data_IF_353036844105
#
_entry.id   IF_353036844105
#
_cell.length_a   1.000
_cell.length_b   1.000
_cell.length_c   1.000
_cell.angle_alpha   90.00
_cell.angle_beta   90.00
_cell.angle_gamma   90.00
#
_symmetry.space_group_name_H-M   'P 1'
#
loop_
_entity.id
_entity.type
_entity.pdbx_description
1 polymer ?
#
# COMPACT_ATOMS: atom_id res chain seq x y z
N UNK A 1 -25.85 4.74 -18.60
CA UNK A 1 -25.85 4.69 -17.06
C UNK A 1 -24.46 5.98 -16.91
N UNK A 2 -24.85 6.79 -16.27
CA UNK A 2 -23.92 8.26 -15.58
C UNK A 2 -23.41 7.80 -14.60
N UNK A 3 -21.77 7.53 -14.22
CA UNK A 3 -21.33 7.00 -13.71
C UNK A 3 -21.26 8.79 -12.17
N UNK A 4 -22.04 7.65 -11.48
CA UNK A 4 -22.49 8.41 -10.17
C UNK A 4 -21.28 8.31 -9.36
N UNK A 5 -20.23 9.03 -8.97
CA UNK A 5 -18.96 9.81 -8.16
C UNK A 5 -18.27 8.24 -7.82
N UNK A 6 -17.52 8.09 -8.79
CA UNK A 6 -16.67 6.94 -8.13
C UNK A 6 -15.36 7.84 -7.46
N UNK A 7 -15.24 7.06 -5.93
CA UNK A 7 -14.12 7.65 -4.84
C UNK A 7 -12.86 6.29 -5.76
N UNK A 8 -11.89 7.10 -5.28
CA UNK A 8 -10.26 6.09 -5.84
C UNK A 8 -9.55 6.31 -4.29
N UNK A 9 -9.43 4.83 -3.86
CA UNK A 9 -8.50 4.64 -2.75
C UNK A 9 -7.42 4.07 -3.13
N UNK A 10 -6.57 4.56 -2.68
CA UNK A 10 -5.09 4.04 -2.82
C UNK A 10 -4.43 3.33 -1.79
N UNK A 11 -4.23 2.32 -2.06
CA UNK A 11 -2.68 2.03 -1.26
C UNK A 11 -1.43 2.76 -1.36
N UNK A 12 -0.28 3.04 -0.29
CA UNK A 12 0.36 3.59 -0.58
C UNK A 12 1.53 2.86 -0.71
N UNK A 13 1.94 2.08 0.06
CA UNK A 13 3.51 1.25 -0.29
C UNK A 13 3.20 0.13 -1.20
N UNK A 14 4.26 0.28 -2.02
CA UNK A 14 4.18 -0.25 -3.39
C UNK A 14 3.01 0.06 -4.73
N UNK A 15 2.38 1.15 -4.57
CA UNK A 15 1.30 1.39 -5.33
C UNK A 15 1.54 3.13 -5.51
N UNK A 16 1.83 4.06 -4.16
CA UNK A 16 2.08 5.09 -4.82
C UNK A 16 3.67 6.01 -4.33
N UNK A 17 4.34 4.89 -3.86
CA UNK A 17 5.43 4.85 -3.17
C UNK A 17 6.20 3.22 -3.48
N UNK A 18 7.24 3.34 -4.07
CA UNK A 18 8.02 2.15 -4.80
C UNK A 18 8.90 1.88 -3.38
N UNK A 19 7.73 1.31 -1.97
CA UNK A 19 8.58 1.38 -1.06
C UNK A 19 8.59 -0.45 -0.52
N UNK A 20 8.03 -1.17 -1.18
CA UNK A 20 8.65 -2.40 -0.75
C UNK A 20 9.53 -3.15 -1.00
N UNK A 21 10.85 -2.73 -2.22
CA UNK A 21 11.61 -2.99 -2.04
C UNK A 21 12.85 -2.88 -0.93
N UNK A 22 12.48 -1.93 -0.63
CA UNK A 22 13.22 -1.02 0.61
C UNK A 22 12.69 -1.63 1.81
N UNK A 23 12.00 -1.92 2.26
CA UNK A 23 11.23 -2.49 2.99
C UNK A 23 11.44 -4.05 3.84
N UNK A 24 11.59 -4.93 2.39
CA UNK A 24 12.57 -6.22 1.84
C UNK A 24 13.59 -6.36 2.69
N UNK A 25 14.46 -5.26 2.14
CA UNK A 25 15.96 -5.48 2.03
C UNK A 25 16.16 -4.82 3.82
N UNK A 26 15.29 -3.73 4.28
CA UNK A 26 15.45 -3.73 5.55
C UNK A 26 15.23 -4.69 6.30
N UNK A 27 13.96 -5.49 6.31
CA UNK A 27 13.75 -6.24 6.99
C UNK A 27 14.68 -8.04 6.57
N UNK A 28 15.13 -7.98 6.03
CA UNK A 28 16.11 -9.20 5.18
C UNK A 28 17.85 -8.58 6.27
N UNK A 29 17.99 -8.00 6.00
CA UNK A 29 19.66 -7.22 6.98
C UNK A 29 19.13 -7.01 8.14
N UNK A 30 18.13 -6.69 8.85
CA UNK A 30 17.64 -7.08 10.47
C UNK A 30 17.47 -8.28 10.64
N UNK A 31 16.72 -9.29 10.44
CA UNK A 31 16.36 -10.69 10.57
C UNK A 31 17.94 -11.25 10.80
N UNK A 32 18.84 -11.04 9.83
CA UNK A 32 19.97 -12.29 9.18
C UNK A 32 21.23 -11.99 10.82
N UNK A 33 20.94 -10.29 11.79
CA UNK A 33 21.61 -10.11 12.27
C UNK A 33 21.00 -10.94 13.35
N UNK A 34 19.57 -11.46 13.93
CA UNK A 34 19.56 -12.49 14.74
C UNK A 34 19.43 -13.91 14.13
N UNK A 35 20.39 -14.52 12.83
CA UNK A 35 20.29 -15.69 12.81
C UNK A 35 18.69 -16.58 11.49
N UNK A 36 17.79 -15.23 11.87
CA UNK A 36 16.67 -15.67 10.38
C UNK A 36 16.88 -15.02 9.57
N UNK A 37 17.14 -16.33 8.11
CA UNK A 37 17.00 -15.67 6.14
C UNK A 37 15.87 -16.04 6.29
N UNK A 38 15.24 -14.08 5.52
CA UNK A 38 14.13 -14.70 4.41
C UNK A 38 13.99 -14.61 2.62
N UNK A 39 13.40 -15.19 2.22
CA UNK A 39 13.78 -15.21 0.95
C UNK A 39 12.67 -13.83 0.50
N UNK A 40 12.83 -13.45 -0.90
CA UNK A 40 11.91 -12.53 -1.49
C UNK A 40 10.52 -12.99 -1.25
N UNK A 41 10.43 -14.33 -1.60
CA UNK A 41 8.83 -15.22 -1.85
C UNK A 41 8.43 -15.17 -0.82
N UNK A 42 8.81 -15.43 0.36
CA UNK A 42 8.62 -15.14 1.87
C UNK A 42 8.06 -13.91 2.20
N UNK A 43 9.09 -12.94 1.63
CA UNK A 43 8.62 -11.25 2.12
C UNK A 43 7.37 -11.37 1.62
N UNK A 44 7.17 -11.36 0.06
CA UNK A 44 6.06 -11.36 -0.62
C UNK A 44 4.61 -12.10 -0.05
N UNK A 45 4.86 -13.05 0.35
CA UNK A 45 3.93 -14.62 0.65
C UNK A 45 3.49 -13.67 2.40
N UNK A 46 4.13 -13.37 2.79
CA UNK A 46 3.79 -13.12 4.40
C UNK A 46 3.63 -11.90 5.02
N UNK A 47 4.56 -10.87 4.10
CA UNK A 47 4.69 -9.69 5.01
C UNK A 47 4.28 -8.43 4.24
N UNK A 48 4.33 -8.66 2.78
CA UNK A 48 3.51 -7.98 1.96
C UNK A 48 1.96 -7.01 1.89
N UNK A 49 1.74 -5.90 2.29
CA UNK A 49 0.55 -5.28 2.38
C UNK A 49 0.29 -5.62 4.22
N UNK A 50 1.24 -6.54 4.70
CA UNK A 50 0.37 -6.46 6.26
C UNK A 50 0.90 -5.12 7.04
N UNK A 51 0.46 -5.08 8.17
CA UNK A 51 0.63 -4.44 9.33
C UNK A 51 1.98 -4.98 9.93
N UNK A 52 2.27 -4.12 11.17
CA UNK A 52 3.66 -4.39 11.69
C UNK A 52 3.26 -5.73 12.56
N UNK A 53 2.20 -6.05 13.40
CA UNK A 53 1.64 -6.30 14.30
C UNK A 53 1.63 -8.07 13.71
N UNK A 54 1.31 -8.26 12.33
CA UNK A 54 1.22 -9.39 11.84
C UNK A 54 2.39 -9.66 11.32
N UNK A 55 3.39 -8.91 11.32
CA UNK A 55 4.68 -9.19 10.53
C UNK A 55 5.18 -9.97 12.27
N UNK A 56 5.00 -9.29 12.90
CA UNK A 56 5.53 -9.80 14.25
C UNK A 56 5.19 -11.26 14.79
N UNK A 57 3.67 -11.40 14.77
CA UNK A 57 3.39 -12.80 14.94
C UNK A 57 3.68 -13.46 14.16
N UNK A 58 3.79 -13.75 12.77
CA UNK A 58 4.41 -14.58 11.85
C UNK A 58 5.98 -14.67 11.89
N UNK A 59 6.64 -13.85 11.93
CA UNK A 59 8.40 -14.24 12.96
C UNK A 59 8.38 -15.19 13.74
N UNK A 60 7.27 -14.81 14.81
CA UNK A 60 7.61 -15.25 16.00
C UNK A 60 6.95 -16.74 15.74
N UNK A 61 6.48 -17.10 14.82
CA UNK A 61 5.51 -18.29 14.49
C UNK A 61 6.38 -19.02 13.72
N UNK A 62 6.91 -18.83 13.03
CA UNK A 62 8.12 -19.07 11.89
C UNK A 62 9.21 -19.61 12.07
N UNK A 63 9.70 -18.27 12.84
CA UNK A 63 11.44 -18.82 13.35
C UNK A 63 11.52 -18.53 14.53
N UNK A 64 10.56 -18.65 15.96
CA UNK A 64 10.09 -18.77 17.20
C UNK A 64 10.92 -17.13 17.44
N UNK A 65 11.48 -16.20 16.53
CA UNK A 65 11.77 -14.98 17.28
C UNK A 65 10.82 -14.30 17.55
N UNK A 66 10.83 -13.76 19.17
CA UNK A 66 10.10 -12.31 19.66
C UNK A 66 10.67 -11.44 18.89
N UNK A 67 9.76 -10.93 17.77
CA UNK A 67 9.94 -9.00 17.40
C UNK A 67 9.61 -7.91 18.49
N UNK A 68 10.75 -7.99 19.13
CA UNK A 68 10.33 -6.50 20.63
C UNK A 68 10.29 -5.46 20.13
N UNK A 69 10.04 -4.32 20.75
CA UNK A 69 10.12 -2.93 20.57
C UNK A 69 11.57 -2.52 20.28
N UNK A 70 12.98 -2.75 20.93
CA UNK A 70 14.33 -2.74 20.01
C UNK A 70 14.42 -2.98 18.34
N UNK A 71 13.84 -4.38 18.22
CA UNK A 71 13.74 -4.57 17.15
C UNK A 71 12.81 -3.38 16.03
N UNK A 72 12.04 -3.47 16.89
CA UNK A 72 10.92 -2.60 15.37
C UNK A 72 11.97 -1.31 15.19
N UNK A 73 12.27 -0.60 16.60
CA UNK A 73 13.22 0.51 16.27
C UNK A 73 14.11 0.40 15.02
N UNK A 74 14.83 -0.51 15.67
CA UNK A 74 16.16 -1.03 14.79
C UNK A 74 15.27 -1.23 13.12
N UNK A 75 14.26 -1.51 13.27
CA UNK A 75 13.65 -1.75 11.57
C UNK A 75 13.13 -0.85 11.37
N UNK A 76 12.74 0.11 12.25
CA UNK A 76 12.03 1.91 11.57
C UNK A 76 13.45 2.98 11.18
N UNK A 77 14.05 2.76 12.29
CA UNK A 77 15.85 3.53 11.60
C UNK A 77 16.54 2.89 10.50
N UNK A 78 16.17 1.97 10.11
CA UNK A 78 17.03 1.19 8.52
C UNK A 78 15.97 1.76 7.73
N UNK A 79 14.44 1.43 7.64
CA UNK A 79 13.86 1.54 6.80
C UNK A 79 13.50 3.36 6.25
N UNK A 80 13.75 4.11 7.83
CA UNK A 80 13.94 5.42 7.38
C UNK A 80 15.07 6.02 6.73
N UNK A 81 15.98 5.25 6.87
CA UNK A 81 17.51 5.68 6.44
C UNK A 81 17.46 5.23 5.14
N UNK A 82 17.01 4.12 4.41
CA UNK A 82 16.53 3.96 2.88
C UNK A 82 15.68 5.04 2.75
N UNK A 83 14.57 5.06 3.22
CA UNK A 83 13.64 6.58 2.34
C UNK A 83 14.18 7.48 1.93
N UNK A 84 15.24 7.71 3.45
CA UNK A 84 15.47 9.78 3.13
C UNK A 84 16.69 9.38 1.56
N UNK A 85 17.22 7.74 1.05
CA UNK A 85 18.41 8.03 0.02
C UNK A 85 17.49 7.65 -1.23
N UNK A 86 17.00 6.88 -1.35
CA UNK A 86 16.32 5.80 -2.52
C UNK A 86 14.92 6.27 -2.36
N UNK A 87 13.43 6.30 -1.72
CA UNK A 87 12.07 6.24 -1.69
C UNK A 87 12.09 7.29 -2.76
N UNK A 88 11.04 6.62 -3.70
CA UNK A 88 10.49 7.41 -4.87
C UNK A 88 9.39 7.18 -5.01
N UNK A 89 8.05 8.04 -5.39
CA UNK A 89 7.38 7.90 -6.13
C UNK A 89 6.71 6.78 -7.24
N UNK A 90 5.94 6.06 -7.27
CA UNK A 90 6.22 5.28 -8.27
C UNK A 90 6.22 6.17 -9.56
N UNK A 91 6.35 5.34 -11.06
CA UNK A 91 6.58 5.84 -11.94
C UNK A 91 5.00 6.65 -12.72
N UNK A 92 5.31 7.99 -13.26
CA UNK A 92 3.92 8.65 -13.13
C UNK A 92 2.76 8.82 -12.39
N UNK A 93 2.74 8.66 -10.87
CA UNK A 93 1.98 8.52 -9.96
C UNK A 93 1.33 9.97 -10.06
N UNK A 94 2.42 11.19 -9.85
CA UNK A 94 2.06 12.45 -9.46
C UNK A 94 1.30 13.03 -10.71
N UNK A 95 1.76 12.75 -11.60
CA UNK A 95 0.74 13.14 -13.31
C UNK A 95 -0.42 12.48 -13.37
N UNK A 96 -0.70 11.20 -12.57
CA UNK A 96 -2.42 10.88 -12.44
C UNK A 96 -3.01 11.94 -11.13
N UNK A 97 -2.52 12.17 -10.23
CA UNK A 97 -2.85 12.81 -8.89
C UNK A 97 -3.24 13.95 -9.52
N UNK A 98 -2.25 14.79 -10.06
CA UNK A 98 -2.72 16.19 -10.62
C UNK A 98 -3.92 16.35 -11.08
N UNK A 99 -4.31 15.17 -12.11
CA UNK A 99 -5.49 15.34 -13.48
C UNK A 99 -6.75 14.47 -12.45
N UNK A 100 -6.56 13.56 -11.48
CA UNK A 100 -8.17 13.17 -11.22
C UNK A 100 -8.83 14.24 -10.61
N UNK A 101 -10.13 14.64 -11.07
CA UNK A 101 -11.24 15.09 -11.20
C UNK A 101 -12.27 14.36 -10.29
N UNK A 102 -12.02 13.49 -9.56
CA UNK A 102 -12.99 12.51 -8.77
C UNK A 102 -12.11 12.59 -7.22
N UNK A 103 -12.85 12.81 -6.15
CA UNK A 103 -12.27 12.29 -4.67
C UNK A 103 -11.29 10.85 -4.52
N UNK A 104 -10.66 10.84 -3.91
CA UNK A 104 -9.62 9.86 -3.71
C UNK A 104 -9.02 10.31 -1.84
N UNK A 105 -8.84 8.94 -1.75
CA UNK A 105 -7.99 9.15 -0.21
C UNK A 105 -7.00 8.17 -0.56
N UNK A 106 -5.79 7.87 0.38
CA UNK A 106 -5.07 7.02 0.81
C UNK A 106 -5.72 5.96 1.58
N UNK A 107 -5.56 4.43 1.87
CA UNK A 107 -5.86 3.77 3.06
C UNK A 107 -4.93 2.44 3.16
N UNK A 108 -4.20 2.71 3.85
CA UNK A 108 -2.54 2.16 4.15
C UNK A 108 -2.69 1.20 5.77
N UNK A 109 -1.82 0.19 5.41
CA UNK A 109 -1.72 -0.39 6.52
C UNK A 109 -0.39 -0.15 7.49
N UNK A 110 0.33 0.75 6.65
CA UNK A 110 1.20 1.69 7.67
C UNK A 110 0.89 2.32 8.47
N UNK A 111 1.85 2.67 9.32
CA UNK A 111 1.54 3.77 10.73
C UNK A 111 1.44 5.25 10.35
N UNK A 112 0.42 6.08 10.70
CA UNK A 112 0.69 7.74 10.37
C UNK A 112 2.11 7.92 10.52
N UNK A 113 2.69 7.75 11.41
CA UNK A 113 4.32 8.32 11.09
C UNK A 113 5.00 8.19 10.07
N UNK A 114 5.42 6.83 9.52
CA UNK A 114 5.82 6.06 8.55
C UNK A 114 5.18 6.70 7.42
N UNK A 115 4.02 7.19 7.16
CA UNK A 115 3.23 7.36 5.96
C UNK A 115 3.20 8.93 5.82
N UNK A 116 3.27 9.47 6.54
CA UNK A 116 3.72 11.13 6.68
C UNK A 116 5.03 11.47 6.42
N UNK A 117 6.21 10.66 6.61
CA UNK A 117 7.72 10.84 6.43
C UNK A 117 7.63 9.85 4.89
N UNK A 118 6.70 9.07 5.08
CA UNK A 118 7.25 8.56 3.11
C UNK A 118 6.68 9.91 2.14
N UNK A 119 5.37 9.81 2.36
CA UNK A 119 4.72 11.37 1.56
C UNK A 119 5.41 12.22 1.91
N UNK A 120 6.26 12.96 2.90
CA UNK A 120 6.97 14.17 2.61
C UNK A 120 8.40 13.77 1.46
N UNK A 121 8.66 12.54 1.71
CA UNK A 121 10.12 12.12 0.93
C UNK A 121 10.09 12.17 -1.01
N UNK A 122 8.59 12.00 -0.82
CA UNK A 122 8.28 11.97 -2.46
C UNK A 122 7.53 12.97 -2.87
N UNK A 123 7.65 14.04 -1.96
CA UNK A 123 6.51 15.16 -2.49
C UNK A 123 5.37 14.71 -2.54
N UNK A 124 4.55 14.11 -2.14
CA UNK A 124 3.08 13.37 -2.29
C UNK A 124 2.51 13.97 -1.30
N UNK A 125 2.46 14.47 -0.53
CA UNK A 125 2.14 15.15 0.98
C UNK A 125 0.68 16.09 0.48
N UNK A 126 1.21 16.92 -0.42
CA UNK A 126 0.24 17.74 -1.32
C UNK A 126 -0.80 17.39 -1.53
N UNK A 127 -0.67 16.14 -2.19
CA UNK A 127 -2.55 15.48 -3.01
C UNK A 127 -2.85 14.72 -1.66
N UNK A 128 -2.62 14.84 -0.63
CA UNK A 128 -3.45 13.40 0.11
C UNK A 128 -3.18 14.97 1.93
N UNK A 129 -4.22 15.69 1.98
CA UNK A 129 -4.03 16.39 3.56
C UNK A 129 -4.89 15.77 4.37
N UNK A 130 -6.26 15.97 4.19
CA UNK A 130 -7.47 15.28 5.26
C UNK A 130 -7.46 13.56 4.72
N UNK A 131 -7.43 13.34 3.83
CA UNK A 131 -7.69 11.88 2.99
C UNK A 131 -6.77 11.06 3.49
N UNK A 132 -5.84 10.71 4.65
CA UNK A 132 -4.93 9.97 5.15
C UNK A 132 -5.88 8.72 6.10
N UNK A 133 -5.77 7.64 5.47
CA UNK A 133 -6.76 6.29 6.34
C UNK A 133 -5.49 5.72 6.75
N UNK A 134 -4.92 4.87 8.26
CA UNK A 134 -4.12 4.14 8.80
C UNK A 134 -5.00 2.62 9.41
N UNK A 135 -3.98 1.85 9.43
CA UNK A 135 -4.53 0.57 10.09
C UNK A 135 -4.85 0.98 11.46
N UNK A 136 -4.55 1.65 11.89
CA UNK A 136 -4.65 2.71 13.90
C UNK A 136 -6.24 3.05 14.01
N UNK A 137 -6.63 3.08 12.64
CA UNK A 137 -8.00 3.78 12.45
C UNK A 137 -9.20 2.36 13.44
N UNK A 138 -8.87 1.23 12.37
CA UNK A 138 -9.93 0.10 12.47
C UNK A 138 -9.32 -1.05 13.69
N UNK A 139 -10.54 -1.89 13.57
CA UNK A 139 -10.10 -2.88 14.90
C UNK A 139 -9.09 -4.09 14.10
N UNK A 140 -9.58 -4.16 12.77
CA UNK A 140 -9.09 -5.58 11.85
C UNK A 140 -8.53 -4.60 10.49
N UNK A 141 -7.05 -5.08 10.41
CA UNK A 141 -5.89 -4.81 9.18
C UNK A 141 -6.52 -5.73 7.89
N UNK A 142 -6.24 -5.15 6.84
CA UNK A 142 -6.20 -6.14 5.61
C UNK A 142 -5.41 -7.44 6.38
N UNK A 143 -6.38 -9.01 5.81
CA UNK A 143 -7.15 -8.83 4.50
C UNK A 143 -8.56 -8.27 4.75
N UNK A 144 -8.85 -7.82 6.03
CA UNK A 144 -10.51 -7.51 6.60
C UNK A 144 -10.45 -6.04 5.94
N UNK A 145 -12.09 -6.17 5.93
CA UNK A 145 -12.35 -4.72 4.49
C UNK A 145 -12.22 -3.67 5.21
N UNK A 146 -12.30 -3.67 6.48
CA UNK A 146 -12.69 -2.62 7.75
C UNK A 146 -12.02 -1.05 7.68
N UNK A 147 -10.55 -1.33 6.86
CA UNK A 147 -9.87 -0.34 6.52
C UNK A 147 -10.95 0.55 5.33
N UNK A 148 -10.89 -0.37 3.91
CA UNK A 148 -11.33 0.19 2.98
C UNK A 148 -13.17 1.02 3.31
N UNK A 149 -13.90 0.25 4.15
CA UNK A 149 -14.87 0.19 4.40
C UNK A 149 -14.93 1.62 5.24
N UNK A 150 -13.80 1.77 6.34
CA UNK A 150 -14.02 3.56 6.81
C UNK A 150 -13.49 4.76 6.19
N UNK A 151 -12.43 4.20 4.93
CA UNK A 151 -12.28 5.08 4.34
C UNK A 151 -13.45 5.61 3.30
N UNK A 152 -13.93 4.59 2.56
CA UNK A 152 -15.67 5.18 1.88
C UNK A 152 -15.95 6.02 2.70
N UNK A 153 -16.77 5.56 4.10
CA UNK A 153 -17.56 6.08 5.09
C UNK A 153 -17.19 7.32 5.37
N UNK A 154 -15.95 7.77 5.51
CA UNK A 154 -15.35 9.11 5.66
C UNK A 154 -15.68 10.06 4.58
N UNK A 155 -15.66 9.36 3.42
CA UNK A 155 -15.55 9.71 2.03
C UNK A 155 -16.71 9.89 1.97
N UNK A 156 -17.70 9.83 1.97
CA UNK A 156 -19.29 9.93 2.14
C UNK A 156 -19.42 9.00 0.94
N UNK A 157 -19.11 7.78 0.19
CA UNK A 157 -19.40 7.26 -0.93
C UNK A 157 -19.46 5.58 -0.45
N UNK A 158 -20.59 5.09 -1.40
CA UNK A 158 -20.96 3.35 -1.01
C UNK A 158 -19.63 2.97 -1.38
N UNK A 159 -19.48 1.52 -0.88
CA UNK A 159 -18.47 0.52 -1.33
C UNK A 159 -18.61 0.25 -3.05
N UNK A 160 -19.63 0.25 -3.58
CA UNK A 160 -20.34 -0.42 -5.20
C UNK A 160 -19.54 1.05 -6.05
N UNK A 161 -19.09 2.26 -5.22
CA UNK A 161 -18.84 3.27 -6.16
C UNK A 161 -17.19 3.43 -5.89
N UNK A 162 -16.85 2.80 -4.81
CA UNK A 162 -15.31 2.73 -4.66
C UNK A 162 -13.90 1.91 -5.81
N UNK A 163 -13.29 2.69 -6.65
CA UNK A 163 -12.27 1.88 -6.96
C UNK A 163 -10.97 1.48 -5.98
N UNK A 164 -10.48 0.51 -5.38
CA UNK A 164 -9.64 0.35 -4.85
C UNK A 164 -7.67 0.24 -5.77
N UNK A 165 -6.82 1.11 -6.02
CA UNK A 165 -5.92 0.40 -6.68
C UNK A 165 -4.58 -0.46 -5.05
N UNK A 166 -4.30 -1.15 -5.46
CA UNK A 166 -3.73 -2.46 -4.54
C UNK A 166 -2.80 -3.09 -5.17
N UNK A 167 -1.62 -3.07 -4.76
CA UNK A 167 -0.39 -4.22 -5.07
C UNK A 167 -0.04 -5.62 -4.58
N UNK A 168 -0.54 -5.46 -3.27
CA UNK A 168 -0.41 -6.75 -2.14
C UNK A 168 -1.86 -7.60 -2.40
N UNK A 169 -1.48 -9.08 -2.12
CA UNK A 169 -2.78 -10.11 -2.35
C UNK A 169 -3.40 -10.06 -1.17
N UNK A 170 -2.91 -9.06 0.54
CA UNK A 170 -3.84 -9.14 1.43
C UNK A 170 -5.12 -8.00 0.88
N UNK A 171 -4.21 -6.64 0.33
CA UNK A 171 -5.08 -5.29 0.54
C UNK A 171 -6.19 -5.57 -0.97
N UNK A 172 -6.04 -6.85 -1.70
CA UNK A 172 -6.75 -6.64 -2.76
C UNK A 172 -7.95 -8.08 -2.29
N UNK A 173 -7.42 -9.20 -1.47
CA UNK A 173 -8.41 -9.61 -0.77
C UNK A 173 -9.12 -8.85 -0.38
N UNK A 174 -9.22 -7.72 0.97
CA UNK A 174 -9.48 -6.65 1.22
C UNK A 174 -10.35 -5.97 0.23
N UNK A 175 -10.48 -4.96 -0.28
CA UNK A 175 -11.24 -4.49 -1.55
C UNK A 175 -12.46 -5.88 -1.62
N UNK A 176 -12.06 -6.45 -2.28
CA UNK A 176 -13.07 -7.75 -2.74
C UNK A 176 -13.99 -7.84 -1.23
N UNK A 177 -13.43 -8.58 -0.43
CA UNK A 177 -14.40 -8.90 1.44
C UNK A 177 -15.48 -6.98 0.98
N UNK A 178 -14.86 -5.56 1.07
CA UNK A 178 -15.16 -4.75 1.02
C UNK A 178 -16.66 -4.52 -0.11
N UNK A 179 -16.85 -5.57 -0.88
CA UNK A 179 -17.58 -5.30 -2.30
C UNK A 179 -17.17 -4.00 -3.14
N UNK A 180 -16.05 -3.78 -3.37
CA UNK A 180 -15.44 -2.67 -4.22
C UNK A 180 -15.13 -2.87 -5.33
N UNK A 181 -15.09 -2.17 -6.37
CA UNK A 181 -13.91 -2.96 -7.51
C UNK A 181 -12.64 -2.62 -6.94
N UNK A 182 -11.57 -3.76 -7.18
CA UNK A 182 -10.37 -4.06 -6.73
C UNK A 182 -9.19 -3.71 -8.42
N UNK A 183 -8.23 -2.83 -8.43
CA UNK A 183 -7.26 -2.89 -9.81
C UNK A 183 -6.21 -3.32 -9.26
N UNK A 184 -5.57 -4.70 -9.94
CA UNK A 184 -4.16 -4.94 -9.18
C UNK A 184 -2.83 -3.63 -9.78
N UNK A 185 -2.50 -2.95 -9.32
CA UNK A 185 -1.36 -2.14 -9.45
C UNK A 185 -0.07 -3.26 -9.42
N UNK A 186 0.39 -3.17 -10.66
CA UNK A 186 1.90 -4.32 -10.44
C UNK A 186 3.09 -3.34 -11.06
N UNK A 187 2.97 -1.94 -11.39
CA UNK A 187 4.12 -1.04 -11.34
C UNK A 187 5.13 -1.24 -10.49
N UNK A 188 4.93 -1.04 -9.00
CA UNK A 188 5.80 -1.59 -8.04
C UNK A 188 7.14 -2.05 -8.65
N UNK A 189 8.08 -1.71 -8.20
CA UNK A 189 9.50 -2.59 -8.79
C UNK A 189 10.00 -3.68 -7.81
N UNK A 190 8.78 -4.37 -6.67
CA UNK A 190 9.04 -5.72 -6.08
C UNK A 190 8.11 -6.74 -6.95
N UNK A 191 7.24 -6.18 -7.47
CA UNK A 191 6.76 -6.96 -8.60
C UNK A 191 6.79 -7.48 -9.74
N UNK A 192 8.31 -6.68 -10.10
CA UNK A 192 8.83 -7.00 -11.52
C UNK A 192 8.90 -8.33 -11.79
N UNK A 193 8.44 -8.50 -12.64
CA UNK A 193 8.35 -9.74 -13.65
C UNK A 193 8.09 -11.32 -12.50
N UNK A 194 7.08 -11.26 -11.40
CA UNK A 194 6.10 -11.41 -10.95
C UNK A 194 4.62 -12.00 -11.96
N UNK A 195 4.45 -13.17 -11.55
CA UNK A 195 3.11 -13.90 -12.32
C UNK A 195 1.92 -13.04 -11.79
N UNK A 196 0.99 -12.51 -12.59
CA UNK A 196 -0.30 -11.80 -12.16
C UNK A 196 -1.35 -12.87 -12.00
N UNK A 197 -2.18 -12.71 -11.20
CA UNK A 197 -3.37 -13.62 -10.94
C UNK A 197 -4.36 -12.91 -10.64
N UNK A 198 -4.60 -11.65 -10.87
CA UNK A 198 -5.83 -11.30 -10.91
C UNK A 198 -6.03 -10.38 -12.57
N UNK A 199 -7.28 -10.93 -13.16
CA UNK A 199 -8.09 -10.50 -14.31
C UNK A 199 -7.73 -8.59 -14.71
N UNK A 200 -8.02 -7.92 -13.58
CA UNK A 200 -7.75 -6.34 -13.69
C UNK A 200 -6.39 -5.98 -13.31
N UNK A 201 -5.30 -5.93 -14.31
CA UNK A 201 -4.19 -5.54 -13.72
C UNK A 201 -3.31 -4.39 -14.66
N UNK A 202 -2.94 -3.62 -14.12
CA UNK A 202 -1.97 -2.70 -14.76
C UNK A 202 -0.69 -2.30 -13.72
N UNK A 203 0.36 -1.50 -15.32
CA UNK A 203 1.45 -1.34 -14.62
C UNK A 203 2.23 -0.32 -14.68
N UNK A 204 1.25 0.41 -15.65
CA UNK A 204 1.79 1.97 -16.21
C UNK A 204 0.26 2.91 -15.55
N UNK A 205 0.83 3.97 -15.11
CA UNK A 205 -0.54 4.72 -14.71
C UNK A 205 -0.94 5.58 -16.08
N UNK A 206 -0.42 5.74 -16.72
CA UNK A 206 -1.24 5.82 -18.09
C UNK A 206 -1.88 5.24 -19.16
N UNK A 207 -1.49 3.70 -19.07
CA UNK A 207 -2.76 2.61 -19.05
C UNK A 207 -3.80 2.86 -18.01
N UNK A 208 -3.64 3.22 -17.17
CA UNK A 208 -4.92 3.61 -16.04
C UNK A 208 -5.94 3.94 -16.65
N UNK A 209 -5.12 5.49 -16.99
CA UNK A 209 -5.73 7.26 -17.64
C UNK A 209 -6.66 6.67 -18.47
N UNK A 210 -5.66 5.99 -19.41
CA UNK A 210 -6.64 5.54 -21.28
C UNK A 210 -7.81 4.41 -20.25
N UNK A 211 -7.68 3.50 -19.79
CA UNK A 211 -9.21 2.94 -19.13
C UNK A 211 -10.23 3.55 -18.51
N UNK A 212 -9.76 4.63 -17.39
CA UNK A 212 -10.50 5.38 -17.04
C UNK A 212 -10.35 6.90 -17.27
N UNK A 213 -10.93 7.25 -18.26
CA UNK A 213 -10.59 8.78 -18.74
C UNK A 213 -11.81 9.42 -18.36
N UNK A 214 -12.78 9.08 -17.47
CA UNK A 214 -13.74 9.95 -16.66
C UNK A 214 -13.60 10.15 -15.31
N UNK A 215 -12.26 9.35 -14.89
CA UNK A 215 -11.48 9.50 -13.67
C UNK A 215 -10.68 10.74 -13.50
N UNK A 216 -10.54 11.29 -14.74
CA UNK A 216 -9.37 12.56 -14.76
C UNK A 216 -9.50 13.32 -15.84
N UNK A 217 -9.16 14.56 -15.62
CA UNK A 217 -9.39 15.51 -16.44
C UNK A 217 -8.09 15.37 -18.11
N UNK A 218 -8.66 16.55 -18.93
CA UNK A 218 -7.67 16.14 -20.06
C UNK A 218 -6.10 16.36 -19.79
#
# INVERSE_FOLDING_TARGET
MTIESSLVIFDCDGVLIDSEVLSMQSWQHLLETYEVSISAEYFISNFLGKSMQHVEQQVQHDFGLTVTAQIKDEFHILLKEAFAKHLMPTPEITNLLSRLKVPYCLATSSSPERTEYALSCTGLSQFFTDNIFTRSLVKNGKPAPDLFLYAAEKMGVTPKQCIVIEDSPAGIDAGIAANMQVIHYTGGSHLKDMPTKHTTTFSHWDSFIQAYPMLVSD
#
